data_IF_718963584615
#
_entry.id   IF_718963584615
#
_cell.length_a   1.000
_cell.length_b   1.000
_cell.length_c   1.000
_cell.angle_alpha   90.00
_cell.angle_beta   90.00
_cell.angle_gamma   90.00
#
_symmetry.space_group_name_H-M   'P 1'
#
loop_
_entity.id
_entity.type
_entity.pdbx_description
1 polymer ?
#
# COMPACT_ATOMS: atom_id res chain seq x y z
N UNK A 1 -13.80 -10.39 24.97
CA UNK A 1 -12.61 -11.13 23.17
C UNK A 1 -12.38 -10.44 22.47
N UNK A 2 -10.96 -10.49 23.02
CA UNK A 2 -9.52 -9.82 22.26
C UNK A 2 -9.53 -10.53 20.82
N UNK A 3 -9.82 -9.30 19.75
CA UNK A 3 -9.67 -9.62 18.66
C UNK A 3 -8.40 -10.05 17.92
N UNK A 4 -7.53 -11.20 18.32
CA UNK A 4 -6.49 -11.96 17.84
C UNK A 4 -6.15 -11.55 16.32
N UNK A 5 -5.38 -10.17 16.34
CA UNK A 5 -5.27 -9.47 15.21
C UNK A 5 -3.87 -11.07 14.69
N UNK A 6 -4.59 -11.91 13.75
CA UNK A 6 -4.21 -12.54 13.14
C UNK A 6 -2.84 -11.35 11.68
N UNK A 7 -2.04 -10.85 12.69
CA UNK A 7 -0.86 -10.34 12.07
C UNK A 7 0.22 -11.07 11.47
N UNK A 8 -0.14 -11.81 10.28
CA UNK A 8 0.48 -12.47 9.14
C UNK A 8 2.06 -11.42 9.34
N UNK A 9 3.15 -12.59 9.47
CA UNK A 9 4.16 -12.81 9.83
C UNK A 9 5.09 -11.93 8.29
N UNK A 10 4.38 -10.78 7.95
CA UNK A 10 4.72 -10.20 7.32
C UNK A 10 5.76 -9.17 6.87
N UNK A 11 7.12 -9.06 6.64
CA UNK A 11 7.93 -7.97 6.60
C UNK A 11 7.73 -6.87 5.77
N UNK A 12 6.74 -5.71 6.24
CA UNK A 12 6.21 -4.51 5.68
C UNK A 12 7.59 -3.67 4.72
N UNK A 13 8.89 -3.95 5.66
CA UNK A 13 9.81 -3.30 4.66
C UNK A 13 10.35 -3.72 3.82
N UNK A 14 10.74 -5.40 4.12
CA UNK A 14 10.88 -6.04 2.92
C UNK A 14 10.08 -5.67 1.50
N UNK A 15 8.61 -6.16 1.69
CA UNK A 15 7.48 -6.25 0.69
C UNK A 15 7.83 -5.14 0.12
N UNK A 16 8.23 -3.51 0.93
CA UNK A 16 8.44 -2.06 0.36
C UNK A 16 9.30 -2.09 -0.33
N UNK A 17 11.10 -2.54 -0.06
CA UNK A 17 11.86 -2.48 -1.24
C UNK A 17 11.57 -3.27 -2.23
N UNK A 18 10.85 -4.76 -2.06
CA UNK A 18 10.91 -5.15 -3.56
C UNK A 18 10.01 -4.30 -4.87
N UNK A 19 10.75 -4.88 -5.92
CA UNK A 19 10.20 -4.28 -7.38
C UNK A 19 8.92 -4.24 -7.26
N UNK A 20 8.41 -5.39 -6.79
CA UNK A 20 6.53 -5.74 -6.45
C UNK A 20 5.56 -4.77 -6.17
N UNK A 21 6.49 -3.60 -4.59
CA UNK A 21 5.42 -2.68 -4.56
C UNK A 21 5.49 -1.49 -5.47
N UNK A 22 6.56 -1.72 -6.22
CA UNK A 22 6.59 -0.17 -7.31
C UNK A 22 7.15 0.75 -6.96
N UNK A 23 7.82 1.52 -7.05
CA UNK A 23 8.75 2.84 -7.37
C UNK A 23 8.79 3.69 -6.74
N UNK A 24 7.46 4.78 -6.85
CA UNK A 24 6.88 6.27 -6.83
C UNK A 24 5.65 5.93 -5.85
N UNK A 25 5.61 6.78 -5.25
CA UNK A 25 4.39 7.11 -4.22
C UNK A 25 4.15 6.78 -2.86
N UNK A 26 3.33 6.84 -2.66
CA UNK A 26 2.72 6.40 -0.92
C UNK A 26 2.60 4.84 -1.06
N UNK A 27 3.27 3.81 0.19
CA UNK A 27 2.81 2.90 0.68
C UNK A 27 1.71 2.77 0.82
N UNK A 28 1.06 1.91 1.08
CA UNK A 28 -0.36 1.02 0.95
C UNK A 28 -0.24 -0.19 1.66
N UNK A 29 -0.62 -0.59 2.17
CA UNK A 29 -1.20 -2.15 2.16
C UNK A 29 -2.32 -2.52 1.51
N UNK A 30 -2.72 -2.94 0.29
CA UNK A 30 -4.02 -3.07 -0.46
C UNK A 30 -3.78 -4.55 -0.47
N UNK A 31 -5.15 -4.88 -0.87
CA UNK A 31 -5.70 -5.97 -1.30
C UNK A 31 -5.91 -6.05 -3.06
N UNK A 32 -5.78 -7.43 -3.32
CA UNK A 32 -5.84 -7.38 -4.85
C UNK A 32 -7.33 -8.04 -4.92
N UNK A 33 -8.07 -6.84 -6.29
CA UNK A 33 -9.81 -7.45 -6.20
C UNK A 33 -10.28 -9.41 -6.63
N UNK A 34 -8.68 -9.54 -7.18
CA UNK A 34 -8.70 -11.06 -8.38
C UNK A 34 -8.69 -11.81 -7.67
N UNK A 35 -7.61 -11.75 -6.81
CA UNK A 35 -6.82 -13.07 -6.04
C UNK A 35 -7.02 -13.11 -4.21
N UNK A 36 -7.15 -11.89 -3.84
CA UNK A 36 -7.49 -11.45 -2.57
C UNK A 36 -5.96 -11.67 -1.70
N UNK A 37 -4.95 -11.49 -2.54
CA UNK A 37 -3.97 -11.59 -1.52
C UNK A 37 -3.53 -10.03 -1.28
N UNK A 38 -3.35 -9.41 -0.30
CA UNK A 38 -2.93 -8.43 0.78
C UNK A 38 -0.92 -8.33 0.23
N UNK A 39 -0.85 -7.25 -0.03
CA UNK A 39 0.67 -6.63 -0.07
C UNK A 39 1.00 -5.22 -0.04
N UNK A 40 2.36 -4.77 -0.01
CA UNK A 40 2.54 -3.69 -0.23
C UNK A 40 2.23 -3.03 -1.83
N UNK A 41 2.08 -1.80 -1.72
CA UNK A 41 2.04 -1.47 -3.13
C UNK A 41 1.90 0.30 -2.72
N UNK A 42 2.60 0.88 -4.06
CA UNK A 42 3.32 2.46 -4.12
C UNK A 42 2.09 3.00 -5.23
N UNK A 43 1.33 3.76 -4.50
CA UNK A 43 0.35 4.54 -5.53
C UNK A 43 0.74 6.02 -5.26
N UNK A 44 0.51 6.88 -6.06
CA UNK A 44 0.69 8.66 -5.97
C UNK A 44 -0.92 8.71 -5.54
N UNK A 45 -0.82 10.20 -4.49
CA UNK A 45 -2.04 10.70 -4.19
C UNK A 45 -3.41 10.95 -5.46
N UNK A 46 -2.96 10.95 -6.31
CA UNK A 46 -3.63 11.18 -7.60
C UNK A 46 -4.44 10.31 -7.63
N UNK A 47 -3.93 9.00 -8.55
CA UNK A 47 -3.86 7.21 -8.26
C UNK A 47 -5.43 6.76 -7.34
N UNK A 48 -4.97 7.48 -6.23
CA UNK A 48 -5.92 6.91 -5.01
C UNK A 48 -7.37 8.43 -4.86
N UNK A 49 -6.99 8.98 -5.63
CA UNK A 49 -8.50 10.29 -5.85
C UNK A 49 -7.84 11.34 -4.91
N UNK A 50 -7.00 11.63 -4.31
CA UNK A 50 -6.73 12.92 -3.50
C UNK A 50 -5.42 13.96 -4.66
N UNK A 51 -5.59 15.62 -3.88
CA UNK A 51 -4.91 16.14 -4.65
C UNK A 51 -3.54 15.86 -4.11
N UNK A 52 -2.35 16.15 -5.01
CA UNK A 52 -0.91 16.05 -4.58
C UNK A 52 -0.41 16.65 -3.15
N UNK A 53 -1.11 17.34 -2.57
CA UNK A 53 -0.30 18.44 -1.77
C UNK A 53 -1.50 17.85 -0.23
N UNK A 54 -2.84 17.30 -0.59
CA UNK A 54 -3.15 16.65 0.81
C UNK A 54 -2.46 15.73 2.23
N UNK A 55 -2.83 16.01 3.16
CA UNK A 55 -1.96 16.06 4.24
C UNK A 55 -1.70 14.40 4.70
N UNK A 56 -0.40 13.92 4.46
CA UNK A 56 -0.66 12.14 4.47
C UNK A 56 -0.93 11.72 5.91
N UNK A 57 -0.58 12.70 6.91
CA UNK A 57 -0.96 12.07 8.58
C UNK A 57 -2.18 12.28 8.71
N UNK A 58 -3.42 12.45 7.93
CA UNK A 58 -4.81 12.88 7.90
C UNK A 58 -5.17 11.38 6.99
N UNK A 59 -4.22 11.17 6.46
CA UNK A 59 -4.74 9.72 5.09
C UNK A 59 -5.13 8.33 6.03
N UNK A 60 -7.07 8.45 5.68
CA UNK A 60 -7.04 7.16 5.85
C UNK A 60 -7.61 6.09 4.78
N UNK A 61 -7.51 4.66 4.68
CA UNK A 61 -7.51 3.91 3.81
C UNK A 61 -8.95 4.26 3.08
N UNK A 62 -9.81 4.74 4.28
CA UNK A 62 -11.63 4.58 3.82
C UNK A 62 -11.30 5.57 2.54
N UNK A 63 -10.23 6.95 2.99
CA UNK A 63 -10.43 7.64 1.62
C UNK A 63 -9.86 7.53 0.41
N UNK A 64 -9.38 6.74 0.31
CA UNK A 64 -8.44 6.02 -0.68
C UNK A 64 -9.21 5.04 -1.53
N UNK A 65 -8.78 6.07 -3.10
CA UNK A 65 -9.69 5.05 -4.12
C UNK A 65 -8.61 3.75 -4.43
N UNK A 66 -9.94 2.98 -5.20
CA UNK A 66 -9.10 1.60 -5.89
C UNK A 66 -8.13 2.15 -6.51
N UNK A 67 -7.23 1.41 -6.86
CA UNK A 67 -6.19 1.72 -8.46
C UNK A 67 -5.41 0.75 -8.72
N UNK A 68 -4.99 1.17 -9.75
CA UNK A 68 -4.13 0.05 -10.69
C UNK A 68 -2.93 -0.73 -10.53
N UNK A 69 -2.97 -1.65 -10.12
CA UNK A 69 -1.06 -2.30 -9.93
C UNK A 69 -1.35 -3.74 -10.57
N UNK A 70 0.29 -4.12 -10.91
CA UNK A 70 0.45 -5.43 -11.73
C UNK A 70 0.19 -6.40 -9.67
N UNK A 71 -0.42 -7.52 -10.14
CA UNK A 71 -0.33 -8.57 -9.66
C UNK A 71 0.57 -9.99 -9.79
N UNK A 72 1.20 -10.26 -8.99
CA UNK A 72 2.44 -11.42 -9.83
C UNK A 72 1.89 -12.35 -9.36
N UNK A 73 0.40 -13.05 -8.84
CA UNK A 73 -0.05 -13.69 -8.20
C UNK A 73 -1.29 -14.27 -9.90
N UNK A 74 -1.81 -12.98 -10.30
CA UNK A 74 -2.57 -12.82 -11.19
C UNK A 74 -1.98 -12.93 -12.04
N UNK A 75 -0.75 -12.93 -12.53
CA UNK A 75 0.30 -12.35 -13.80
C UNK A 75 -0.60 -11.47 -14.59
N UNK A 76 -1.41 -9.95 -13.72
CA UNK A 76 -1.97 -9.30 -14.60
C UNK A 76 -1.94 -7.90 -14.37
N UNK A 77 -2.22 -6.69 -14.73
CA UNK A 77 -2.85 -5.58 -14.06
C UNK A 77 -4.38 -5.37 -14.00
N UNK A 78 -4.13 -5.34 -12.80
CA UNK A 78 -5.79 -5.63 -11.55
C UNK A 78 -5.84 -4.30 -10.96
N UNK A 79 -6.93 -4.50 -10.02
CA UNK A 79 -7.47 -3.58 -9.42
C UNK A 79 -7.13 -3.29 -7.98
N UNK A 80 -6.41 -3.06 -7.07
CA UNK A 80 -5.78 -3.12 -5.63
C UNK A 80 -6.99 -2.48 -4.98
N UNK A 81 -7.45 -2.53 -3.86
CA UNK A 81 -7.94 -1.78 -2.78
C UNK A 81 -7.32 -1.51 -1.91
N UNK A 82 -6.80 0.21 -1.56
CA UNK A 82 -5.89 0.30 -0.17
C UNK A 82 -7.01 -0.27 1.20
N UNK A 83 -6.32 -0.91 2.24
CA UNK A 83 -6.56 -1.17 3.54
C UNK A 83 -6.12 -0.59 4.39
N UNK A 84 -4.66 -0.35 4.41
CA UNK A 84 -3.93 0.43 5.32
C UNK A 84 -2.66 1.69 4.22
N UNK A 85 -3.18 2.89 5.16
CA UNK A 85 -1.81 3.75 4.33
C UNK A 85 -0.53 3.85 5.51
N UNK A 86 0.49 3.46 5.05
CA UNK A 86 2.11 2.92 5.40
C UNK A 86 2.71 4.39 5.67
N UNK A 87 2.29 5.60 5.94
CA UNK A 87 3.14 6.41 5.90
C UNK A 87 4.49 6.75 6.76
N UNK A 88 4.13 5.93 8.42
CA UNK A 88 5.26 5.45 9.11
C UNK A 88 6.44 5.14 8.05
N UNK A 89 6.38 3.98 7.19
CA UNK A 89 7.43 3.10 6.75
C UNK A 89 8.43 4.02 5.56
N UNK A 90 8.10 5.38 4.93
CA UNK A 90 8.42 6.31 4.34
C UNK A 90 9.99 7.23 5.12
N UNK A 91 9.56 7.39 6.59
CA UNK A 91 10.52 7.91 7.29
C UNK A 91 11.32 6.94 7.31
N UNK A 92 11.42 6.08 7.61
CA UNK A 92 12.71 4.83 7.96
C UNK A 92 13.64 5.40 6.43
N UNK A 93 13.40 5.26 5.72
CA UNK A 93 13.88 5.85 4.09
C UNK A 93 14.71 6.50 3.97
N UNK A 94 14.14 7.71 4.90
CA UNK A 94 14.92 8.99 4.81
C UNK A 94 16.20 9.27 6.05
N UNK A 95 16.22 8.59 6.17
CA UNK A 95 17.34 8.68 7.69
C UNK A 95 18.40 8.18 7.44
N UNK A 96 18.68 7.47 6.10
CA UNK A 96 19.90 6.80 5.94
C UNK A 96 20.89 7.74 4.21
N UNK A 97 20.96 8.87 4.61
CA UNK A 97 21.99 9.86 4.04
C UNK A 97 22.83 10.21 4.32
#
# INVERSE_FOLDING_TARGET
MSTEHVGDDRDLEVELASPAAGRIGLPFDAICTGCQRIAVKRASLEDVGHEPQANLEELEAGDCTSFKHICHRCQTCTWWNPVAVLTGLIRADQEED
#
